data_IF_324542338146
#
_entry.id   IF_324542338146
#
_cell.length_a   1.000
_cell.length_b   1.000
_cell.length_c   1.000
_cell.angle_alpha   90.00
_cell.angle_beta   90.00
_cell.angle_gamma   90.00
#
_symmetry.space_group_name_H-M   'P 1'
#
loop_
_entity.id
_entity.type
_entity.pdbx_description
1 polymer ?
#
# COMPACT_ATOMS: atom_id res chain seq x y z
N UNK A 1 19.39 -15.85 21.89
CA UNK A 1 19.30 -14.03 22.00
C UNK A 1 18.67 -13.52 21.17
N UNK A 2 17.88 -12.90 21.45
CA UNK A 2 16.80 -11.83 20.92
C UNK A 2 17.13 -10.61 19.82
N UNK A 3 16.23 -10.17 19.22
CA UNK A 3 16.13 -8.77 18.61
C UNK A 3 17.09 -7.91 18.04
N UNK A 4 17.01 -8.19 16.54
CA UNK A 4 17.72 -6.85 15.97
C UNK A 4 17.01 -6.92 14.49
N UNK A 5 15.38 -6.80 14.80
CA UNK A 5 14.82 -5.96 13.84
C UNK A 5 13.73 -4.68 14.37
N UNK A 6 14.86 -3.58 14.44
CA UNK A 6 14.00 -2.59 14.14
C UNK A 6 13.61 -2.15 13.07
N UNK A 7 12.13 -2.03 12.48
CA UNK A 7 12.15 -1.57 11.40
C UNK A 7 10.97 -0.25 11.81
N UNK A 8 11.73 0.78 11.53
CA UNK A 8 11.04 2.18 12.00
C UNK A 8 9.13 2.40 11.23
N UNK A 9 8.45 3.47 11.10
CA UNK A 9 7.82 3.65 10.90
C UNK A 9 7.94 4.26 9.48
N UNK A 10 7.26 4.20 8.78
CA UNK A 10 6.92 5.19 7.42
C UNK A 10 5.72 5.15 6.93
N UNK A 11 4.95 6.19 7.39
CA UNK A 11 3.86 6.79 6.57
C UNK A 11 4.28 8.32 6.46
N UNK A 12 5.04 9.11 6.10
CA UNK A 12 5.63 10.29 5.94
C UNK A 12 4.99 10.43 4.56
N UNK A 13 3.63 11.29 4.41
CA UNK A 13 3.42 12.06 2.62
C UNK A 13 4.92 12.77 2.73
N UNK A 14 5.07 12.10 1.31
CA UNK A 14 5.54 12.92 -0.13
C UNK A 14 5.30 12.47 -0.89
N UNK A 15 4.71 13.34 -1.97
CA UNK A 15 5.11 13.64 -3.50
C UNK A 15 7.00 13.95 -3.71
N UNK A 16 7.33 13.34 -4.26
CA UNK A 16 8.46 13.36 -5.64
C UNK A 16 8.69 12.50 -6.17
N UNK A 17 8.32 12.72 -7.24
CA UNK A 17 9.18 12.49 -8.50
C UNK A 17 9.92 11.45 -9.16
N UNK A 18 9.80 11.25 -10.28
CA UNK A 18 10.83 11.06 -11.36
C UNK A 18 11.13 9.42 -11.35
N UNK A 19 9.99 8.62 -11.15
CA UNK A 19 10.93 7.00 -11.46
C UNK A 19 10.19 6.44 -12.96
N UNK A 20 11.18 6.06 -13.41
CA UNK A 20 10.75 5.66 -14.86
C UNK A 20 9.38 4.88 -15.49
N UNK A 21 8.72 6.09 -16.53
CA UNK A 21 7.90 5.44 -16.48
C UNK A 21 6.91 3.95 -16.71
N UNK A 22 7.96 3.28 -16.79
CA UNK A 22 7.93 1.38 -15.91
C UNK A 22 7.08 1.30 -14.90
N UNK A 23 7.69 2.13 -14.17
CA UNK A 23 7.24 1.64 -12.45
C UNK A 23 6.19 2.63 -11.69
N UNK A 24 5.19 2.85 -12.49
CA UNK A 24 4.07 3.76 -12.06
C UNK A 24 3.09 2.66 -10.99
N UNK A 25 3.44 3.27 -9.80
CA UNK A 25 2.83 2.33 -9.01
C UNK A 25 0.74 2.04 -8.98
N UNK A 26 0.44 0.99 -9.21
CA UNK A 26 -0.65 0.76 -8.96
C UNK A 26 -1.79 1.99 -7.99
N UNK A 27 -3.01 2.05 -8.89
CA UNK A 27 -3.81 3.23 -7.71
C UNK A 27 -4.05 2.79 -6.74
N UNK A 28 -4.27 2.88 -5.41
CA UNK A 28 -5.07 2.56 -4.22
C UNK A 28 -6.28 2.02 -4.52
N UNK A 29 -6.66 0.51 -4.20
CA UNK A 29 -8.04 0.25 -4.07
C UNK A 29 -8.37 0.26 -2.73
N UNK A 30 -9.56 0.41 -2.53
CA UNK A 30 -10.98 1.05 -1.52
C UNK A 30 -10.05 0.29 -0.50
N UNK A 31 -9.68 -0.92 -0.06
CA UNK A 31 -8.70 -1.52 1.06
C UNK A 31 -7.70 -0.59 1.08
N UNK A 32 -7.02 -0.56 0.52
CA UNK A 32 -5.91 0.23 0.87
C UNK A 32 -5.46 1.96 1.03
N UNK A 33 -6.89 2.01 0.68
CA UNK A 33 -7.09 3.49 1.51
C UNK A 33 -7.45 3.08 2.74
N UNK A 34 -8.23 2.42 2.96
CA UNK A 34 -8.88 1.75 4.35
C UNK A 34 -7.59 1.68 5.35
N UNK A 35 -6.89 1.22 4.36
CA UNK A 35 -5.51 0.11 5.36
C UNK A 35 -4.38 1.40 5.95
N UNK A 36 -4.52 2.47 4.76
CA UNK A 36 -3.50 3.27 4.98
C UNK A 36 -3.82 4.55 6.24
N UNK A 37 -5.48 4.36 6.41
CA UNK A 37 -5.77 5.46 7.25
C UNK A 37 -5.49 4.55 9.32
N UNK A 38 -6.29 3.26 9.09
CA UNK A 38 -6.29 2.31 10.09
C UNK A 38 -4.79 1.63 10.79
N UNK A 39 -3.80 1.58 9.60
CA UNK A 39 -2.63 0.96 9.95
C UNK A 39 -1.86 1.85 11.18
N UNK A 40 -1.85 3.47 11.36
CA UNK A 40 -1.06 4.16 12.18
C UNK A 40 -2.06 3.36 13.50
N UNK A 41 -3.79 3.34 13.47
CA UNK A 41 -4.37 2.88 14.44
C UNK A 41 -3.93 1.57 15.31
N UNK A 42 -3.53 0.92 14.31
CA UNK A 42 -3.27 -0.47 14.67
C UNK A 42 -2.34 -0.42 15.51
N UNK A 43 -1.30 0.14 14.59
CA UNK A 43 0.46 0.30 14.92
C UNK A 43 0.31 0.78 16.51
N UNK A 44 -0.13 1.94 16.46
CA UNK A 44 -0.09 2.20 18.01
C UNK A 44 -1.34 1.81 18.95
N UNK A 45 -2.28 0.94 18.73
CA UNK A 45 -2.64 -0.10 19.96
C UNK A 45 -1.85 -1.50 20.15
N UNK A 46 -0.78 -1.76 19.07
CA UNK A 46 -0.42 -2.70 19.09
C UNK A 46 1.04 -2.58 18.40
N UNK A 47 1.77 -1.96 19.41
CA UNK A 47 3.27 -1.72 18.60
C UNK A 47 4.29 -2.82 18.55
N UNK A 48 4.10 -3.98 19.48
CA UNK A 48 4.68 -5.01 18.96
C UNK A 48 4.01 -6.54 18.23
N UNK A 49 3.17 -5.74 17.58
CA UNK A 49 2.81 -6.97 16.63
C UNK A 49 3.60 -6.89 15.47
N UNK A 50 3.50 -7.99 14.68
CA UNK A 50 4.33 -8.10 13.38
C UNK A 50 3.57 -7.60 12.33
N UNK A 51 3.69 -6.95 11.34
CA UNK A 51 3.04 -6.79 9.88
C UNK A 51 1.96 -7.63 9.44
N UNK A 52 2.39 -9.15 9.74
CA UNK A 52 1.70 -10.19 9.19
C UNK A 52 0.25 -10.06 9.67
N UNK A 53 0.05 -9.93 11.17
CA UNK A 53 -0.91 -9.78 12.36
C UNK A 53 -1.44 -8.80 12.24
N UNK A 54 -0.60 -7.27 11.62
CA UNK A 54 -1.51 -6.24 11.64
C UNK A 54 -2.25 -6.01 9.98
N UNK A 55 -1.79 -6.73 8.86
CA UNK A 55 -2.29 -6.89 7.95
C UNK A 55 -3.73 -7.79 8.28
N UNK A 56 -3.67 -8.68 8.78
CA UNK A 56 -4.65 -9.88 9.06
C UNK A 56 -6.26 -9.26 9.77
N UNK A 57 -5.56 -8.27 10.93
CA UNK A 57 -6.71 -7.50 11.46
C UNK A 57 -7.20 -6.36 10.90
N UNK A 58 -6.22 -5.92 9.81
CA UNK A 58 -7.06 -4.57 8.52
C UNK A 58 -8.08 -5.73 8.13
N UNK A 59 -8.10 -6.97 7.21
CA UNK A 59 -8.55 -7.27 6.63
C UNK A 59 -9.41 -7.49 7.10
N UNK A 60 -10.03 -8.42 8.55
CA UNK A 60 -11.55 -8.25 9.28
C UNK A 60 -12.25 -7.49 9.89
N UNK A 61 -11.22 -5.89 10.00
CA UNK A 61 -11.96 -5.05 10.11
C UNK A 61 -12.65 -4.38 8.55
N UNK A 62 -12.02 -4.61 7.74
CA UNK A 62 -12.95 -4.37 6.36
C UNK A 62 -13.79 -5.54 5.86
N UNK A 63 -13.89 -6.51 6.33
CA UNK A 63 -14.81 -7.18 6.24
C UNK A 63 -15.93 -6.90 7.12
N UNK A 64 -15.90 -6.04 8.07
CA UNK A 64 -16.11 -6.10 9.25
C UNK A 64 -17.05 -4.38 9.27
N UNK A 65 -16.56 -3.49 8.03
CA UNK A 65 -17.03 -2.10 7.70
C UNK A 65 -18.63 -2.43 7.30
N UNK A 66 -19.41 -1.39 7.42
CA UNK A 66 -20.99 -1.37 7.01
C UNK A 66 -20.67 -0.86 5.57
N UNK A 67 -21.60 -1.75 4.98
CA UNK A 67 -21.81 -1.64 3.18
C UNK A 67 -22.23 -0.21 2.74
N UNK A 68 -22.45 0.91 3.58
CA UNK A 68 -22.66 2.19 3.32
C UNK A 68 -21.00 2.88 2.99
N UNK A 69 -20.24 2.93 4.19
CA UNK A 69 -18.78 2.89 3.82
C UNK A 69 -18.07 2.59 3.38
N UNK A 70 -18.11 0.92 2.69
CA UNK A 70 -17.53 0.50 1.68
C UNK A 70 -17.86 0.93 0.41
N UNK A 71 -19.19 1.02 0.21
CA UNK A 71 -19.68 2.10 -1.32
C UNK A 71 -18.60 2.80 -1.17
N UNK A 72 -18.45 4.34 -0.21
CA UNK A 72 -18.03 5.61 -0.32
C UNK A 72 -16.59 4.80 -0.59
N UNK A 73 -15.67 4.09 0.07
CA UNK A 73 -13.84 3.99 -0.46
C UNK A 73 -14.06 2.91 -1.49
N UNK A 74 -15.35 2.15 -2.10
CA UNK A 74 -15.23 1.61 -3.39
C UNK A 74 -15.29 2.75 -4.37
N UNK A 75 -16.14 3.94 -4.22
CA UNK A 75 -16.41 4.90 -5.07
C UNK A 75 -15.21 5.81 -5.34
N UNK A 76 -14.24 5.70 -4.13
CA UNK A 76 -13.27 6.87 -4.30
C UNK A 76 -11.90 6.19 -5.07
N UNK A 77 -11.93 4.82 -4.56
CA UNK A 77 -11.32 4.20 -5.55
C UNK A 77 -10.97 3.68 -6.59
N UNK A 78 -12.53 3.52 -7.58
CA UNK A 78 -13.16 4.03 -8.71
C UNK A 78 -12.52 5.31 -8.92
N UNK A 79 -12.72 6.41 -8.28
CA UNK A 79 -12.25 7.74 -8.98
C UNK A 79 -10.22 8.00 -8.58
N UNK A 80 -10.02 7.22 -8.26
CA UNK A 80 -8.70 7.63 -7.98
C UNK A 80 -7.78 6.24 -9.42
N UNK A 81 -8.61 5.23 -9.32
CA UNK A 81 -8.34 4.65 -10.51
C UNK A 81 -8.47 5.31 -12.17
N UNK A 82 -9.25 5.51 -12.13
CA UNK A 82 -9.86 6.86 -13.57
C UNK A 82 -8.81 7.88 -13.37
N UNK A 83 -8.63 8.28 -12.70
CA UNK A 83 -7.93 9.80 -12.40
C UNK A 83 -5.99 9.19 -12.54
N UNK A 84 -5.93 7.91 -12.49
CA UNK A 84 -4.40 7.33 -12.61
C UNK A 84 -4.53 7.20 -14.06
N UNK A 85 -5.64 6.33 -14.74
CA UNK A 85 -5.38 6.26 -16.11
C UNK A 85 -5.34 7.39 -17.01
N UNK A 86 -6.28 8.20 -16.60
CA UNK A 86 -6.26 9.36 -17.65
C UNK A 86 -5.38 10.18 -17.47
N UNK A 87 -4.05 10.23 -16.37
CA UNK A 87 -2.83 11.16 -15.54
C UNK A 87 -1.76 9.82 -16.47
N UNK A 88 -2.39 8.49 -16.56
CA UNK A 88 -1.11 7.87 -17.36
C UNK A 88 -1.46 6.78 -18.28
N UNK A 89 -2.02 7.44 -19.60
CA UNK A 89 -2.80 7.00 -20.73
C UNK A 89 -1.92 5.65 -21.18
N UNK A 90 -0.27 5.80 -21.58
CA UNK A 90 0.56 4.74 -21.65
C UNK A 90 0.72 3.42 -20.47
N UNK A 91 -0.04 3.71 -19.66
CA UNK A 91 -0.02 2.80 -18.04
C UNK A 91 -0.23 1.28 -18.47
N UNK A 92 0.27 0.17 -18.87
CA UNK A 92 0.28 -0.93 -19.23
C UNK A 92 0.27 -1.69 -18.02
N UNK A 93 -0.40 -2.71 -17.25
CA UNK A 93 -0.15 -3.61 -16.76
C UNK A 93 0.70 -4.90 -16.92
N UNK A 94 1.58 -4.33 -17.14
CA UNK A 94 2.80 -5.55 -17.37
C UNK A 94 3.29 -6.71 -16.46
N UNK A 95 3.06 -7.28 -16.25
CA UNK A 95 3.62 -8.42 -15.44
C UNK A 95 5.21 -8.16 -16.35
N UNK A 96 6.06 -7.76 -16.24
CA UNK A 96 7.60 -7.67 -16.61
C UNK A 96 8.05 -8.53 -15.64
N UNK A 97 9.15 -9.35 -16.06
CA UNK A 97 9.67 -10.46 -14.57
C UNK A 97 10.79 -9.15 -14.43
N UNK A 98 10.48 -9.38 -13.40
CA UNK A 98 10.82 -8.34 -11.84
C UNK A 98 12.52 -8.11 -12.56
N UNK A 99 12.72 -6.60 -12.95
CA UNK A 99 14.16 -6.42 -13.15
C UNK A 99 15.00 -7.46 -12.03
N UNK A 100 16.39 -8.00 -12.27
CA UNK A 100 17.00 -8.92 -11.21
C UNK A 100 17.32 -7.86 -10.04
N UNK A 101 16.60 -8.25 -9.19
CA UNK A 101 17.67 -6.78 -8.17
C UNK A 101 18.56 -6.83 -7.90
N UNK A 102 19.45 -5.71 -8.34
CA UNK A 102 20.74 -5.29 -8.82
C UNK A 102 21.31 -6.31 -7.71
N UNK A 103 21.95 -6.69 -7.89
CA UNK A 103 22.79 -8.39 -6.93
C UNK A 103 23.93 -6.91 -6.43
N UNK A 104 23.74 -6.37 -4.81
CA UNK A 104 24.59 -6.09 -4.59
C UNK A 104 26.12 -7.30 -4.31
N UNK A 105 26.86 -7.11 -5.25
CA UNK A 105 27.97 -7.60 -5.00
C UNK A 105 28.98 -7.58 -4.04
N UNK A 106 28.36 -8.47 -3.06
CA UNK A 106 29.45 -8.96 -2.04
C UNK A 106 31.10 -9.55 -2.50
N UNK A 107 31.79 -8.93 -2.07
CA UNK A 107 33.08 -9.01 -2.65
C UNK A 107 33.65 -9.95 -1.27
#
# INVERSE_FOLDING_TARGET
>A
MASKYCIEGADSESMTEEEPAHHARRPMNAFLIFCKRHRAVVRKRYPHLENRSVTKILGEWWANIEPAEKSSYTELAKQYKEAFLRAHPDFKWYKLPAPPLRTLITR
#
